data_IF_485807653519
#
_entry.id   IF_485807653519
#
_cell.length_a   1.000
_cell.length_b   1.000
_cell.length_c   1.000
_cell.angle_alpha   90.00
_cell.angle_beta   90.00
_cell.angle_gamma   90.00
#
_symmetry.space_group_name_H-M   'P 1'
#
loop_
_entity.id
_entity.type
_entity.pdbx_description
1 polymer ?
#
# COMPACT_ATOMS: atom_id res chain seq x y z
N UNK A 1 10.07 -10.38 6.48
CA UNK A 1 8.79 -10.39 5.71
C UNK A 1 7.98 -8.58 6.31
N UNK A 2 8.20 -8.41 7.40
CA UNK A 2 7.61 -7.37 7.98
C UNK A 2 8.32 -5.65 7.28
N UNK A 3 10.38 -6.05 7.24
CA UNK A 3 10.48 -4.81 6.68
C UNK A 3 10.56 -4.75 5.33
N UNK A 4 10.11 -5.81 4.05
CA UNK A 4 10.33 -6.04 3.16
C UNK A 4 8.99 -5.02 2.76
N UNK A 5 7.58 -5.58 3.56
CA UNK A 5 6.58 -4.35 3.17
C UNK A 5 6.64 -3.16 3.68
N UNK A 6 7.37 -2.96 4.42
CA UNK A 6 7.46 -1.17 4.69
C UNK A 6 8.80 -0.56 3.62
N UNK A 7 9.64 -1.25 3.10
CA UNK A 7 10.43 -0.79 2.42
C UNK A 7 9.97 -0.56 0.84
N UNK A 8 9.57 1.15 0.94
CA UNK A 8 8.97 1.66 -0.72
C UNK A 8 10.37 1.81 -1.57
N UNK A 9 11.95 1.54 -1.24
CA UNK A 9 12.46 1.60 -1.83
C UNK A 9 12.82 -0.32 -2.67
N UNK A 10 12.59 -0.89 -1.98
CA UNK A 10 12.82 -2.13 -1.81
C UNK A 10 11.40 -2.52 -3.22
N UNK A 11 10.08 -2.42 -3.29
CA UNK A 11 8.96 -2.41 -3.40
C UNK A 11 9.55 -1.98 -4.84
N UNK A 12 10.08 -1.48 -5.57
CA UNK A 12 10.68 -1.16 -6.75
C UNK A 12 11.25 -2.13 -7.19
N UNK A 13 12.03 -3.17 -6.90
CA UNK A 13 12.96 -4.08 -6.86
C UNK A 13 11.82 -5.50 -7.00
N UNK A 14 11.10 -5.51 -6.36
CA UNK A 14 10.37 -6.75 -6.70
C UNK A 14 8.77 -6.65 -7.28
N UNK A 15 8.04 -5.82 -7.03
CA UNK A 15 6.98 -5.57 -7.62
C UNK A 15 6.65 -5.12 -9.28
N UNK A 16 6.67 -5.38 -9.90
CA UNK A 16 7.36 -5.84 -11.47
C UNK A 16 5.47 -4.58 -11.77
N UNK A 17 4.83 -4.69 -11.10
CA UNK A 17 3.51 -3.35 -11.45
C UNK A 17 4.30 -2.25 -10.80
N UNK A 18 4.56 -2.03 -10.16
CA UNK A 18 4.47 -0.55 -9.76
C UNK A 18 5.45 0.24 -10.75
N UNK A 19 4.91 1.42 -10.85
CA UNK A 19 5.25 2.47 -11.71
C UNK A 19 6.00 3.41 -11.15
N UNK A 20 5.52 3.74 -10.25
CA UNK A 20 6.05 5.26 -9.07
C UNK A 20 5.81 4.66 -7.35
N UNK A 21 6.13 5.24 -6.43
CA UNK A 21 5.86 5.04 -5.15
C UNK A 21 6.81 5.64 -4.29
N UNK A 22 6.03 6.36 -3.29
CA UNK A 22 6.98 7.09 -2.16
C UNK A 22 6.26 7.30 -1.22
N UNK A 23 6.80 8.15 -0.12
CA UNK A 23 5.96 8.62 1.07
C UNK A 23 6.02 10.33 0.46
N UNK A 24 4.53 10.57 1.22
CA UNK A 24 4.22 12.23 1.17
C UNK A 24 4.48 12.25 2.32
N UNK A 25 4.38 12.12 3.85
CA UNK A 25 4.55 12.28 4.87
C UNK A 25 4.29 11.43 6.34
N UNK A 26 4.59 11.94 7.52
CA UNK A 26 4.39 11.35 8.91
C UNK A 26 2.73 11.73 8.98
N UNK A 27 2.00 10.45 9.06
CA UNK A 27 0.70 10.96 10.00
C UNK A 27 0.71 10.95 11.32
N UNK A 28 2.11 9.76 12.12
CA UNK A 28 2.21 9.81 13.61
C UNK A 28 3.29 9.02 13.17
N UNK A 29 3.54 8.11 14.73
CA UNK A 29 4.68 7.73 15.79
C UNK A 29 4.20 6.19 14.92
N UNK A 30 3.40 5.44 13.86
CA UNK A 30 3.37 4.30 13.41
C UNK A 30 2.24 4.85 12.61
N UNK A 31 2.05 5.77 11.61
CA UNK A 31 1.39 6.08 10.40
C UNK A 31 2.09 7.06 9.51
N UNK A 32 2.25 6.70 7.94
CA UNK A 32 2.77 7.69 7.21
C UNK A 32 1.06 7.98 6.21
N UNK A 33 1.27 8.72 5.38
CA UNK A 33 1.06 8.82 3.71
C UNK A 33 1.40 8.41 2.85
N UNK A 34 0.99 8.09 1.93
CA UNK A 34 2.26 7.39 0.95
C UNK A 34 0.96 7.82 -0.58
N UNK A 35 1.81 7.54 -1.70
CA UNK A 35 1.59 7.39 -3.10
C UNK A 35 2.14 6.04 -3.93
N UNK A 36 1.36 5.64 -4.51
CA UNK A 36 1.28 4.11 -5.60
C UNK A 36 0.89 4.12 -6.51
N UNK A 37 1.62 3.61 -7.46
CA UNK A 37 1.01 3.82 -9.10
C UNK A 37 1.28 2.67 -9.56
N UNK A 38 0.94 2.06 -10.33
CA UNK A 38 1.08 0.87 -11.11
C UNK A 38 0.27 0.12 -12.25
N UNK A 39 0.49 -0.39 -12.93
CA UNK A 39 0.93 -0.78 -14.18
C UNK A 39 -0.75 -1.67 -14.47
N UNK A 40 -1.59 -1.21 -15.35
CA UNK A 40 -2.96 -2.23 -15.87
C UNK A 40 -2.37 -2.58 -17.04
N UNK A 41 -2.58 -3.84 -16.99
CA UNK A 41 -2.65 -4.88 -18.96
C UNK A 41 -3.76 -3.51 -19.77
N UNK A 42 -3.36 -3.71 -21.01
CA UNK A 42 -4.07 -2.92 -21.88
C UNK A 42 -5.34 -3.48 -22.30
N UNK A 43 -6.36 -2.92 -23.06
CA UNK A 43 -6.31 -1.74 -23.16
C UNK A 43 -6.58 -0.38 -21.89
N UNK A 44 -6.97 -1.17 -20.67
CA UNK A 44 -6.79 -0.16 -19.62
C UNK A 44 -5.71 0.63 -19.45
N UNK A 45 -6.33 2.02 -18.68
CA UNK A 45 -5.66 3.39 -18.16
C UNK A 45 -4.06 2.37 -17.04
N UNK A 46 -3.41 2.74 -16.30
CA UNK A 46 -2.48 2.89 -15.39
C UNK A 46 -3.62 3.09 -13.82
N UNK A 47 -3.48 2.70 -12.91
CA UNK A 47 -3.69 3.61 -11.73
C UNK A 47 -3.29 4.04 -10.68
N UNK A 48 -3.09 4.94 -9.63
CA UNK A 48 -2.65 5.86 -8.92
C UNK A 48 -3.80 5.51 -7.42
N UNK A 49 -3.16 5.56 -6.73
CA UNK A 49 -3.74 5.85 -5.51
C UNK A 49 -2.93 6.68 -4.28
N UNK A 50 -3.32 6.87 -3.56
CA UNK A 50 -2.56 7.52 -2.23
C UNK A 50 -3.75 7.16 -1.02
N UNK A 51 -3.08 6.92 -0.02
CA UNK A 51 -3.67 6.44 1.23
C UNK A 51 -2.57 6.83 2.75
N UNK A 52 -3.52 6.74 4.13
CA UNK A 52 -2.48 6.76 5.00
C UNK A 52 -2.43 5.33 5.54
N UNK A 53 -0.90 4.83 5.44
CA UNK A 53 -0.51 3.36 5.93
C UNK A 53 -0.52 3.57 7.34
N UNK A 54 -1.22 2.53 8.17
CA UNK A 54 -0.39 2.65 9.84
C UNK A 54 -0.26 1.48 10.00
N UNK A 55 0.88 1.26 10.67
CA UNK A 55 1.27 -0.63 11.74
C UNK A 55 1.26 -0.42 13.40
N UNK A 56 0.78 -1.50 13.80
CA UNK A 56 1.24 -1.79 14.74
C UNK A 56 2.03 -3.44 14.74
N UNK A 57 2.46 -3.35 15.90
CA UNK A 57 3.79 -4.59 16.15
C UNK A 57 2.37 -5.36 17.36
N UNK A 58 2.50 -6.47 17.44
CA UNK A 58 1.78 -7.44 18.55
C UNK A 58 2.33 -8.49 18.72
N UNK A 59 3.59 -8.64 19.55
CA UNK A 59 4.67 -9.29 20.09
C UNK A 59 5.06 -10.20 18.93
N UNK A 60 4.65 -11.41 18.83
CA UNK A 60 5.29 -11.91 16.97
C UNK A 60 4.43 -11.43 16.03
N UNK A 61 3.71 -10.92 16.48
CA UNK A 61 2.73 -10.63 14.71
C UNK A 61 2.90 -9.16 14.82
N UNK A 62 2.59 -8.73 13.42
CA UNK A 62 2.22 -7.56 13.08
C UNK A 62 1.14 -7.12 11.92
N UNK A 63 0.43 -5.81 12.28
CA UNK A 63 -0.85 -5.72 11.06
C UNK A 63 0.38 -4.55 10.88
N UNK A 64 -0.85 -4.53 9.34
CA UNK A 64 -0.29 -2.93 8.58
C UNK A 64 -1.88 -2.77 7.57
N UNK A 65 -1.90 -1.81 8.22
CA UNK A 65 -3.66 -1.32 7.45
C UNK A 65 -3.27 -0.11 6.51
N UNK A 66 -3.78 0.38 5.09
CA UNK A 66 -3.95 1.03 4.45
C UNK A 66 -5.72 1.69 3.83
N UNK A 67 -5.79 2.78 4.08
CA UNK A 67 -7.23 2.83 2.92
C UNK A 67 -6.16 4.14 2.48
N UNK A 68 -7.82 4.80 1.80
CA UNK A 68 -7.25 6.31 1.08
C UNK A 68 -7.92 7.21 1.97
N UNK A 69 -7.45 8.20 2.45
CA UNK A 69 -7.55 9.03 3.10
C UNK A 69 -8.26 10.12 1.84
N UNK A 70 -9.64 10.16 2.57
CA UNK A 70 -10.14 11.68 1.76
C UNK A 70 -9.40 13.27 1.62
N UNK A 71 -8.50 12.45 1.39
CA UNK A 71 -7.39 14.30 0.60
C UNK A 71 -7.79 14.60 -0.67
N UNK A 72 -7.51 16.19 -0.53
CA UNK A 72 -8.10 16.85 -1.86
C UNK A 72 -8.21 16.11 -3.36
N UNK A 73 -8.83 16.31 -4.02
CA UNK A 73 -9.76 15.61 -5.11
C UNK A 73 -8.71 15.85 -6.35
N UNK A 74 -8.03 17.46 -6.10
CA UNK A 74 -6.96 18.17 -7.05
C UNK A 74 -5.44 17.93 -6.70
N UNK A 75 -4.94 17.15 -7.82
CA UNK A 75 -3.75 16.58 -8.31
C UNK A 75 -3.70 15.21 -8.87
N UNK A 76 -4.91 14.78 -9.44
CA UNK A 76 -4.38 13.24 -9.78
C UNK A 76 -3.91 13.27 -11.46
N UNK A 77 -3.19 12.38 -11.91
CA UNK A 77 -2.64 11.73 -13.14
C UNK A 77 -3.49 12.36 -14.37
N UNK A 78 -3.38 13.37 -15.48
CA UNK A 78 -4.64 12.99 -16.40
C UNK A 78 -4.59 11.82 -17.10
N UNK A 79 -3.55 10.95 -17.31
CA UNK A 79 -2.82 9.71 -17.99
C UNK A 79 -3.20 8.54 -17.17
N UNK A 80 -3.65 8.67 -15.71
CA UNK A 80 -3.93 7.67 -14.60
C UNK A 80 -5.19 7.71 -14.05
N UNK A 81 -5.90 6.72 -13.96
CA UNK A 81 -6.92 6.43 -12.90
C UNK A 81 -6.82 6.07 -11.49
N UNK A 82 -7.52 7.45 -10.71
CA UNK A 82 -7.30 7.21 -9.32
C UNK A 82 -7.99 6.06 -8.59
N UNK A 83 -7.43 5.05 -8.36
CA UNK A 83 -8.20 4.24 -7.51
C UNK A 83 -8.66 4.58 -6.39
N UNK A 84 -9.29 3.70 -5.72
CA UNK A 84 -9.89 4.03 -3.71
C UNK A 84 -9.83 3.05 -3.12
N UNK A 85 -8.74 2.49 -2.37
CA UNK A 85 -8.41 1.60 -1.66
C UNK A 85 -9.10 1.78 -0.09
N UNK A 86 -10.14 0.89 -0.20
CA UNK A 86 -11.70 1.15 0.92
C UNK A 86 -10.79 0.05 2.43
N UNK A 87 -10.73 -0.37 2.07
CA UNK A 87 -9.26 -1.04 3.14
C UNK A 87 -8.57 -2.16 2.82
N UNK A 88 -6.98 -1.95 3.26
CA UNK A 88 -6.27 -2.97 2.49
C UNK A 88 -4.93 -3.05 3.69
N UNK A 89 -4.87 -4.76 3.86
CA UNK A 89 -4.18 -4.58 4.98
C UNK A 89 -3.20 -5.92 5.01
N UNK A 90 -2.25 -6.20 5.91
CA UNK A 90 -1.35 -7.40 6.01
C UNK A 90 -1.41 -8.11 7.40
N UNK A 91 -1.94 -8.98 7.78
CA UNK A 91 -1.81 -9.95 9.12
C UNK A 91 -0.39 -10.48 8.88
N UNK A 92 0.15 -10.29 9.65
CA UNK A 92 1.92 -11.19 9.75
C UNK A 92 1.84 -12.13 10.63
N UNK A 93 1.70 -13.35 11.35
CA UNK A 93 1.14 -13.75 12.05
C UNK A 93 2.99 -15.17 12.13
N UNK A 94 3.48 -14.58 13.65
CA UNK A 94 4.78 -15.15 13.56
C UNK A 94 4.76 -17.53 14.02
N UNK A 95 5.00 -17.88 13.28
CA UNK A 95 4.99 -19.63 13.44
C UNK A 95 6.31 -19.77 14.17
N UNK A 96 7.31 -18.90 14.16
CA UNK A 96 8.66 -19.58 14.92
C UNK A 96 9.81 -18.31 14.48
N UNK A 97 10.72 -18.51 15.14
CA UNK A 97 12.00 -17.67 14.46
C UNK A 97 12.56 -17.27 13.63
N UNK A 98 12.21 -18.21 12.47
CA UNK A 98 11.94 -18.05 11.01
C UNK A 98 11.01 -18.43 10.08
N UNK A 99 9.99 -18.75 10.18
CA UNK A 99 8.71 -18.48 9.83
C UNK A 99 7.58 -17.95 10.38
N UNK A 100 6.82 -17.62 9.30
CA UNK A 100 5.37 -17.06 9.53
C UNK A 100 4.27 -16.77 8.57
N UNK A 101 2.92 -16.50 8.77
CA UNK A 101 2.09 -17.08 7.85
C UNK A 101 1.98 -15.70 7.64
N UNK A 102 1.45 -15.09 6.06
CA UNK A 102 0.72 -13.60 5.80
C UNK A 102 -0.59 -13.67 5.29
N UNK A 103 -1.49 -12.86 6.39
CA UNK A 103 -3.14 -13.17 5.27
C UNK A 103 -2.98 -11.86 4.95
N UNK A 104 -3.19 -11.36 3.56
CA UNK A 104 -3.82 -10.35 2.92
C UNK A 104 -5.06 -10.00 2.83
N UNK A 105 -5.66 -8.98 3.07
CA UNK A 105 -7.06 -8.64 3.19
C UNK A 105 -6.99 -7.29 1.73
N UNK A 106 -8.03 -7.27 0.90
CA UNK A 106 -8.17 -5.87 0.50
C UNK A 106 -9.60 -5.73 -0.62
N UNK A 107 -9.98 -4.64 -0.46
CA UNK A 107 -10.92 -4.17 -0.95
C UNK A 107 -10.70 -2.93 -1.39
N UNK A 108 -10.47 -3.03 -2.81
CA UNK A 108 -10.22 -1.63 -3.90
C UNK A 108 -11.12 -1.51 -4.75
N UNK A 109 -11.47 -0.63 -4.97
CA UNK A 109 -12.54 -0.21 -6.27
C UNK A 109 -11.36 0.90 -6.90
N UNK A 110 -10.99 0.04 -8.35
CA UNK A 110 -9.58 0.38 -9.08
C UNK A 110 -10.31 1.52 -10.11
N UNK A 111 -12.14 2.15 -10.04
CA UNK A 111 -13.00 2.24 -10.70
C UNK A 111 -12.96 2.06 -12.07
N UNK A 112 -13.26 2.71 -13.25
CA UNK A 112 -12.97 2.58 -14.22
C UNK A 112 -11.62 2.09 -14.98
#
# INVERSE_FOLDING_TARGET
LYDVLHDIEYRKKWDTNVIETFDIGKGGGNSDVGYYAWKCPKPLKNREGGGLRSWLPMGTDYIIMNYSGGGPNGGGRKDMVRAVSIQTGYLIEGTGAKSCIITYLAQVDPKG
#
